data_IF_787211470661
#
_entry.id   IF_787211470661
#
_cell.length_a   1.000
_cell.length_b   1.000
_cell.length_c   1.000
_cell.angle_alpha   90.00
_cell.angle_beta   90.00
_cell.angle_gamma   90.00
#
_symmetry.space_group_name_H-M   'P 1'
#
loop_
_entity.id
_entity.type
_entity.pdbx_description
1 polymer ?
#
# COMPACT_ATOMS: atom_id res chain seq x y z
N UNK A 1 -12.72 -0.10 -10.20
CA UNK A 1 -12.25 1.22 -8.49
C UNK A 1 -11.63 0.54 -7.71
N UNK A 2 -10.02 1.23 -8.00
CA UNK A 2 -9.17 0.25 -6.59
C UNK A 2 -9.47 1.01 -5.60
N UNK A 3 -9.75 0.19 -4.24
CA UNK A 3 -9.91 0.62 -3.09
C UNK A 3 -8.38 0.16 -1.96
N UNK A 4 -7.70 1.45 -1.50
CA UNK A 4 -7.14 1.40 -0.52
C UNK A 4 -7.39 1.43 0.68
N UNK A 5 -7.50 0.96 1.70
CA UNK A 5 -7.57 0.97 3.17
C UNK A 5 -6.50 0.66 3.61
N UNK A 6 -6.21 1.45 4.70
CA UNK A 6 -4.96 1.85 5.79
C UNK A 6 -5.62 1.99 7.46
N UNK A 7 -5.41 1.26 7.74
CA UNK A 7 -5.38 0.97 9.51
C UNK A 7 -4.31 1.77 10.21
N UNK A 8 -4.76 2.61 11.28
CA UNK A 8 -3.23 2.93 11.81
C UNK A 8 -3.37 2.73 13.23
N UNK A 9 -2.43 2.64 14.26
CA UNK A 9 -1.86 2.48 15.77
C UNK A 9 -1.43 3.29 16.16
N UNK A 10 -1.71 3.67 17.12
CA UNK A 10 -1.04 4.84 17.67
C UNK A 10 -0.14 5.70 16.85
N UNK A 11 -1.13 6.37 15.13
CA UNK A 11 -0.48 7.54 14.58
C UNK A 11 0.56 6.40 13.42
N UNK A 12 0.89 5.13 13.27
CA UNK A 12 1.89 4.41 12.86
C UNK A 12 0.62 3.84 11.86
N UNK A 13 0.88 3.20 10.67
CA UNK A 13 0.75 2.31 9.74
C UNK A 13 0.89 0.98 10.20
N UNK A 14 -0.14 0.46 10.29
CA UNK A 14 -0.69 -0.87 10.95
C UNK A 14 -0.93 -1.95 10.29
N UNK A 15 -2.03 -1.36 9.32
CA UNK A 15 -2.13 -2.69 8.12
C UNK A 15 -2.55 -1.99 6.77
N UNK A 16 -2.21 -2.63 5.65
CA UNK A 16 -2.91 -1.89 4.30
C UNK A 16 -3.40 -2.67 3.71
N UNK A 17 -4.90 -2.46 3.18
CA UNK A 17 -5.16 -3.50 2.24
C UNK A 17 -5.67 -2.60 0.81
N UNK A 18 -5.18 -3.70 -0.28
CA UNK A 18 -5.55 -2.75 -1.60
C UNK A 18 -6.51 -3.79 -2.55
N UNK A 19 -7.64 -3.32 -3.01
CA UNK A 19 -8.51 -4.43 -3.69
C UNK A 19 -9.05 -3.71 -4.78
N UNK A 20 -9.54 -4.80 -6.06
CA UNK A 20 -9.87 -4.22 -7.34
C UNK A 20 -8.67 -3.55 -8.04
N UNK A 21 -7.50 -3.90 -7.85
CA UNK A 21 -6.48 -3.51 -8.97
C UNK A 21 -6.22 -5.04 -9.65
N UNK A 22 -6.82 -5.27 -10.43
CA UNK A 22 -6.90 -6.67 -10.64
C UNK A 22 -8.15 -6.93 -11.53
N UNK A 23 -7.85 -7.00 -12.96
CA UNK A 23 -9.36 -7.52 -14.10
C UNK A 23 -9.02 -6.66 -15.28
N UNK A 24 -9.37 -7.56 -16.40
CA UNK A 24 -9.64 -6.76 -17.79
C UNK A 24 -10.36 -5.22 -17.53
N UNK A 25 -9.64 -4.35 -17.46
CA UNK A 25 -10.00 -3.12 -17.15
C UNK A 25 -10.30 -2.58 -18.79
N UNK A 26 -10.70 -1.84 -18.89
CA UNK A 26 -10.79 -0.73 -20.22
C UNK A 26 -9.67 -0.06 -20.34
N UNK A 27 -8.93 0.26 -21.81
CA UNK A 27 -7.87 0.56 -22.63
C UNK A 27 -7.38 1.73 -21.14
N UNK A 28 -6.57 1.57 -20.34
CA UNK A 28 -5.81 2.72 -19.89
C UNK A 28 -5.99 2.57 -18.47
N UNK A 29 -6.98 1.60 -17.63
CA UNK A 29 -7.61 1.27 -16.70
C UNK A 29 -5.94 0.28 -15.93
N UNK A 30 -5.63 -0.60 -16.58
CA UNK A 30 -4.27 -1.36 -16.85
C UNK A 30 -3.12 -0.99 -15.96
N UNK A 31 -3.14 0.34 -16.48
CA UNK A 31 -2.18 1.43 -16.18
C UNK A 31 -2.03 1.50 -14.47
N UNK A 32 -2.95 2.09 -14.02
CA UNK A 32 -3.76 2.79 -12.84
C UNK A 32 -3.45 1.44 -12.08
N UNK A 33 -3.69 0.06 -12.37
CA UNK A 33 -3.56 -1.35 -11.63
C UNK A 33 -2.20 -1.38 -11.79
N UNK A 34 -1.48 -1.30 -12.31
CA UNK A 34 -0.17 -1.66 -12.43
C UNK A 34 0.83 -0.64 -11.25
N UNK A 35 0.44 0.51 -11.78
CA UNK A 35 0.80 1.82 -10.55
C UNK A 35 0.85 1.43 -9.09
N UNK A 36 -0.86 1.41 -8.81
CA UNK A 36 -0.94 1.05 -7.76
C UNK A 36 -0.15 -0.33 -7.10
N UNK A 37 -0.19 -1.80 -8.04
CA UNK A 37 0.49 -2.60 -7.66
C UNK A 37 2.22 -2.38 -7.50
N UNK A 38 3.02 -1.63 -8.30
CA UNK A 38 3.80 -1.21 -8.00
C UNK A 38 4.41 -0.70 -6.54
N UNK A 39 3.60 0.62 -5.68
CA UNK A 39 3.80 1.41 -4.85
C UNK A 39 3.56 0.44 -3.85
N UNK A 40 2.58 -0.53 -3.62
CA UNK A 40 2.18 -1.41 -2.52
C UNK A 40 2.89 -1.94 -2.29
N UNK A 41 3.61 -3.28 -3.38
CA UNK A 41 4.65 -4.46 -3.32
C UNK A 41 5.96 -3.45 -3.27
N UNK A 42 6.41 -2.39 -3.56
CA UNK A 42 7.27 -1.64 -3.23
C UNK A 42 7.38 -1.10 -1.80
N UNK A 43 5.97 -1.06 -1.23
CA UNK A 43 6.46 -1.07 0.07
C UNK A 43 7.04 -1.98 1.02
N UNK A 44 5.97 -3.35 0.71
CA UNK A 44 6.62 -4.50 1.49
C UNK A 44 7.99 -5.34 0.97
N UNK A 45 8.60 -5.08 -0.28
CA UNK A 45 9.68 -5.17 -0.51
C UNK A 45 10.80 -4.46 0.25
N UNK A 46 10.25 -3.19 0.38
CA UNK A 46 11.29 -2.09 1.09
C UNK A 46 11.43 -2.55 2.81
N UNK A 47 10.13 -2.88 3.01
CA UNK A 47 10.26 -3.41 4.67
C UNK A 47 11.16 -4.96 4.50
N UNK A 48 11.49 -5.51 3.48
CA UNK A 48 12.17 -6.75 3.94
C UNK A 48 13.69 -6.46 3.10
N UNK A 49 13.75 -5.45 2.37
CA UNK A 49 15.04 -5.64 1.71
C UNK A 49 15.74 -4.85 2.07
N UNK A 50 15.21 -3.48 3.11
CA UNK A 50 15.74 -2.19 3.46
C UNK A 50 15.79 -2.01 4.97
N UNK A 51 14.98 -2.77 5.60
CA UNK A 51 14.60 -2.75 6.88
C UNK A 51 14.75 -3.99 7.55
N UNK A 52 14.99 -5.42 6.61
CA UNK A 52 15.43 -6.21 7.44
C UNK A 52 14.13 -7.38 7.80
N UNK A 53 13.13 -7.04 8.18
CA UNK A 53 11.65 -7.43 8.19
C UNK A 53 11.11 -8.12 7.82
N UNK A 54 11.15 -9.67 8.57
CA UNK A 54 10.17 -10.71 7.88
C UNK A 54 8.75 -10.82 7.93
N UNK A 55 8.46 -10.15 7.12
CA UNK A 55 6.80 -9.74 6.82
C UNK A 55 6.60 -10.61 5.09
N UNK A 56 5.26 -11.05 5.26
CA UNK A 56 4.69 -11.47 4.27
C UNK A 56 3.23 -10.67 3.92
N UNK A 57 2.73 -10.69 2.82
CA UNK A 57 1.51 -10.32 2.62
C UNK A 57 0.87 -11.29 1.64
N UNK A 58 -0.48 -11.03 1.62
CA UNK A 58 -1.59 -11.84 1.02
C UNK A 58 -1.37 -11.56 -0.40
N UNK A 59 -1.10 -11.43 -1.19
CA UNK A 59 -1.28 -11.14 -2.94
C UNK A 59 -2.45 -11.99 -3.89
N UNK A 60 -3.10 -11.43 -4.46
CA UNK A 60 -4.18 -12.25 -5.23
C UNK A 60 -5.02 -11.59 -6.13
N UNK A 61 -5.30 -11.79 -6.63
CA UNK A 61 -6.01 -11.82 -8.23
C UNK A 61 -6.86 -9.90 -7.58
N UNK A 62 -5.60 -9.28 -7.76
CA UNK A 62 -6.82 -7.56 -7.15
C UNK A 62 -6.26 -6.97 -6.26
N UNK A 63 -5.89 -8.32 -5.66
CA UNK A 63 -5.99 -8.22 -4.12
C UNK A 63 -4.46 -8.05 -3.03
N UNK A 64 -4.38 -7.31 -2.23
CA UNK A 64 -2.65 -7.41 -1.80
C UNK A 64 -2.99 -6.57 -0.33
N UNK A 65 -2.57 -7.30 0.94
CA UNK A 65 -3.00 -7.53 2.12
C UNK A 65 -1.61 -7.42 3.33
N UNK A 66 -0.80 -6.23 3.68
CA UNK A 66 -0.29 -6.76 4.44
C UNK A 66 -0.40 -5.63 6.12
N UNK A 67 -0.08 -6.42 6.76
CA UNK A 67 0.36 -6.23 8.38
C UNK A 67 1.38 -6.16 8.85
N UNK A 68 1.72 -4.87 9.81
CA UNK A 68 2.94 -4.46 10.47
C UNK A 68 3.12 -4.86 11.74
N UNK A 69 4.00 -5.84 12.28
CA UNK A 69 4.09 -6.77 13.31
C UNK A 69 4.14 -5.20 14.60
N UNK A 70 3.23 -5.68 15.57
CA UNK A 70 3.43 -4.43 16.63
C UNK A 70 4.30 -3.86 17.57
N UNK A 71 4.98 -4.97 17.67
CA UNK A 71 6.10 -4.84 18.78
C UNK A 71 7.75 -4.43 18.28
N UNK A 72 7.80 -3.49 17.10
CA UNK A 72 9.04 -3.10 16.69
C UNK A 72 9.62 -1.86 17.57
N UNK A 73 10.84 -2.19 17.24
CA UNK A 73 11.48 -0.84 18.26
C UNK A 73 11.72 0.69 17.59
N UNK A 74 11.29 1.75 18.24
CA UNK A 74 11.11 2.74 17.92
C UNK A 74 11.60 3.16 16.79
N UNK A 75 12.80 3.29 16.55
CA UNK A 75 13.74 3.22 15.71
C UNK A 75 13.06 2.91 14.16
N UNK A 76 13.00 1.54 14.69
CA UNK A 76 12.59 0.95 13.36
C UNK A 76 11.13 1.11 12.96
N UNK A 77 9.73 1.50 14.10
CA UNK A 77 8.64 1.85 13.46
C UNK A 77 8.70 3.66 12.84
N UNK A 78 9.50 4.18 13.23
CA UNK A 78 9.83 5.42 12.34
C UNK A 78 10.02 5.19 10.85
N UNK A 79 10.92 4.12 10.60
CA UNK A 79 11.22 3.71 9.33
C UNK A 79 10.04 3.17 8.51
N UNK A 80 9.39 2.34 8.85
CA UNK A 80 8.02 1.55 8.59
C UNK A 80 7.01 2.62 8.02
N UNK A 81 6.88 3.77 8.95
CA UNK A 81 5.97 4.75 9.01
C UNK A 81 6.12 5.51 7.63
N UNK A 82 7.89 6.04 7.69
CA UNK A 82 7.84 7.12 6.59
C UNK A 82 8.19 6.33 5.36
N UNK A 83 8.33 4.66 5.14
CA UNK A 83 8.11 4.24 3.79
C UNK A 83 6.88 4.14 3.59
N UNK A 84 5.70 4.15 4.44
CA UNK A 84 4.28 3.91 4.42
C UNK A 84 3.64 5.14 3.96
N UNK A 85 3.95 6.40 4.73
CA UNK A 85 3.81 7.74 4.28
C UNK A 85 4.11 7.99 3.25
N UNK A 86 5.46 7.74 2.44
CA UNK A 86 6.04 7.59 1.25
C UNK A 86 5.26 6.76 -0.19
N UNK A 87 4.57 5.59 0.35
CA UNK A 87 3.58 4.96 -0.61
C UNK A 87 2.44 5.68 -0.65
N UNK A 88 1.70 6.26 0.28
CA UNK A 88 0.62 6.83 0.12
C UNK A 88 0.80 8.24 -0.25
N UNK A 89 1.47 9.03 0.17
CA UNK A 89 1.75 10.21 -1.14
C UNK A 89 1.61 10.00 -2.45
N UNK A 90 2.48 8.72 -2.86
CA UNK A 90 2.39 8.00 -4.32
C UNK A 90 0.41 7.72 -4.69
N UNK A 91 -0.21 7.14 -3.81
CA UNK A 91 -1.01 6.92 -4.24
C UNK A 91 -2.36 7.79 -4.59
N UNK A 92 -1.53 8.99 -3.07
CA UNK A 92 -2.51 10.22 -3.64
C UNK A 92 -2.22 10.98 -4.74
N UNK A 93 -0.91 11.35 -5.72
CA UNK A 93 -0.86 11.71 -6.69
C UNK A 93 -1.57 10.83 -7.61
N UNK A 94 -1.40 9.63 -7.86
CA UNK A 94 -2.09 8.96 -8.94
C UNK A 94 -3.83 8.95 -8.84
N UNK A 95 -4.81 9.33 -7.17
CA UNK A 95 -5.74 9.98 -6.77
C UNK A 95 -6.37 10.74 -7.67
N UNK A 96 -5.57 12.20 -7.74
CA UNK A 96 -5.67 13.31 -8.10
C UNK A 96 -5.38 13.37 -9.75
N UNK A 97 -4.36 12.62 -10.22
CA UNK A 97 -4.18 12.57 -12.05
C UNK A 97 -5.47 11.16 -12.42
N UNK A 98 -6.17 10.86 -11.92
CA UNK A 98 -7.28 9.71 -12.02
C UNK A 98 -8.27 9.84 -11.53
N UNK A 99 -9.02 10.93 -10.98
CA UNK A 99 -9.91 10.84 -10.10
C UNK A 99 -11.09 10.12 -10.71
N UNK A 100 -11.65 9.09 -9.49
CA UNK A 100 -12.86 8.28 -9.55
C UNK A 100 -12.26 7.00 -10.07
N UNK A 101 -11.08 6.70 -10.11
CA UNK A 101 -10.32 5.40 -10.16
C UNK A 101 -9.84 5.00 -8.80
N UNK A 102 -9.36 5.59 -8.15
CA UNK A 102 -9.07 5.03 -6.40
C UNK A 102 -9.61 6.34 -5.57
N UNK A 103 -10.14 5.14 -4.79
CA UNK A 103 -10.21 5.64 -3.43
C UNK A 103 -9.41 4.79 -2.39
N UNK A 104 -8.98 6.07 -0.98
CA UNK A 104 -7.54 5.67 0.03
C UNK A 104 -8.80 6.40 1.10
N UNK A 105 -8.85 5.46 2.26
CA UNK A 105 -9.52 5.54 3.38
C UNK A 105 -8.85 5.23 4.10
N UNK A 106 -9.02 5.44 5.68
CA UNK A 106 -8.60 5.26 6.97
C UNK A 106 -9.39 4.37 7.69
N UNK A 107 -9.00 3.48 8.59
CA UNK A 107 -10.43 2.49 9.38
C UNK A 107 -9.67 2.81 10.47
#
# INVERSE_FOLDING_TARGET
>A
MIRIRVTRRNGHIAHICADGHAGCAPKGEDIICAAVSALVQTFLFSLQRLLGLDVEADIGDGHFSLSIPADLAPALQEQVTLLGESMLVGLDEIKRSYPGFLHVSEE
#
